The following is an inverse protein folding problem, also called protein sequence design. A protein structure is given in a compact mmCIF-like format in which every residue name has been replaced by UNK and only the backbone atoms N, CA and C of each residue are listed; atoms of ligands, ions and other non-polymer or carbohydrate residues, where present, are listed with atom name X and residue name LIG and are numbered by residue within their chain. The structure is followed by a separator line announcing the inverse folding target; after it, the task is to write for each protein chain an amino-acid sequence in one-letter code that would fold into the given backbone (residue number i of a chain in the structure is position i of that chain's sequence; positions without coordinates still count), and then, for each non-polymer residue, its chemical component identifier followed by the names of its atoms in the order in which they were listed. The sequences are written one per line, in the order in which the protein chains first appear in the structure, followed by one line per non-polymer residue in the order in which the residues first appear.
data_IF_811399394654
#
_entry.id   IF_811399394654
#
_cell.length_a   1.000
_cell.length_b   1.000
_cell.length_c   1.000
_cell.angle_alpha   90.00
_cell.angle_beta   90.00
_cell.angle_gamma   90.00
#
_symmetry.space_group_name_H-M   'P 1'
#
loop_
_entity.id
_entity.type
_entity.pdbx_description
1 polymer ?
#
# COMPACT_ATOMS: atom_id res chain seq x y z
N UNK A 1 15.34 15.14 16.74
CA UNK A 1 15.81 14.25 16.07
C UNK A 1 16.03 15.24 14.45
N UNK A 2 17.44 15.05 13.90
CA UNK A 2 17.46 15.52 12.59
C UNK A 2 16.87 14.95 11.61
N UNK A 3 16.36 16.02 10.74
CA UNK A 3 15.67 15.32 9.41
C UNK A 3 16.65 13.98 8.24
N UNK A 4 17.44 14.46 8.27
CA UNK A 4 18.15 13.61 7.38
C UNK A 4 19.00 12.26 7.61
N UNK A 5 18.41 11.82 9.37
CA UNK A 5 18.75 10.70 9.99
C UNK A 5 17.23 10.21 10.07
N UNK A 6 15.93 10.46 9.77
CA UNK A 6 14.53 10.17 9.70
C UNK A 6 14.52 9.14 8.68
N UNK A 7 14.57 7.60 8.59
CA UNK A 7 14.04 7.00 7.26
C UNK A 7 12.81 6.47 7.32
N UNK A 8 11.63 7.07 6.39
CA UNK A 8 10.27 6.72 6.39
C UNK A 8 10.00 5.54 6.16
N UNK A 9 9.25 4.65 6.70
CA UNK A 9 8.75 3.49 6.63
C UNK A 9 7.56 3.43 5.25
N UNK A 10 7.57 3.08 4.11
CA UNK A 10 6.67 2.53 3.41
C UNK A 10 6.43 1.22 3.24
N UNK A 11 5.31 0.39 3.71
CA UNK A 11 4.80 -0.33 3.41
C UNK A 11 4.46 -1.54 2.45
N UNK A 12 5.27 -2.22 1.84
CA UNK A 12 5.27 -3.20 0.46
C UNK A 12 3.80 -4.59 0.66
N UNK A 13 2.91 -4.11 2.49
CA UNK A 13 1.83 -5.19 2.42
C UNK A 13 0.69 -3.86 2.68
N UNK A 14 -0.27 -4.92 2.60
CA UNK A 14 -1.66 -4.10 3.14
C UNK A 14 -1.87 -5.01 4.07
N UNK A 15 -2.83 -3.98 4.67
CA UNK A 15 -3.76 -4.06 5.95
C UNK A 15 -5.35 -5.16 5.71
N UNK A 16 -5.80 -6.06 6.07
CA UNK A 16 -7.25 -6.32 5.76
C UNK A 16 -7.85 -6.62 7.24
N UNK A 17 -9.13 -6.34 7.05
CA UNK A 17 -10.54 -6.21 7.79
C UNK A 17 -11.52 -6.97 7.23
N UNK A 18 -12.23 -7.47 8.36
CA UNK A 18 -13.54 -8.17 8.21
C UNK A 18 -14.85 -6.96 8.47
N UNK A 19 -15.60 -5.86 8.19
CA UNK A 19 -16.42 -5.40 7.56
C UNK A 19 -17.16 -5.91 8.23
N UNK A 20 -18.16 -5.33 9.62
CA UNK A 20 -19.05 -5.46 9.78
C UNK A 20 -20.73 -5.21 9.21
N UNK A 21 -20.32 -4.35 8.27
CA UNK A 21 -21.63 -4.37 7.61
C UNK A 21 -21.14 -3.83 6.25
N UNK A 22 -21.24 -4.82 4.85
CA UNK A 22 -20.41 -4.60 3.61
C UNK A 22 -21.22 -3.40 2.62
N UNK A 23 -22.25 -2.84 3.31
CA UNK A 23 -22.39 -1.24 2.64
C UNK A 23 -21.72 0.04 3.49
N UNK A 24 -20.95 -0.53 4.57
CA UNK A 24 -20.55 0.30 5.23
C UNK A 24 -19.24 0.32 5.25
N UNK A 25 -18.14 0.91 4.09
CA UNK A 25 -17.38 0.88 3.44
C UNK A 25 -15.91 1.73 3.52
N UNK A 26 -16.63 2.69 4.13
CA UNK A 26 -15.80 4.05 4.24
C UNK A 26 -14.94 3.83 5.33
N UNK A 27 -13.42 4.91 5.52
CA UNK A 27 -13.07 4.89 6.52
C UNK A 27 -13.09 4.94 7.44
N UNK A 28 -13.12 4.54 8.77
CA UNK A 28 -13.90 3.99 9.69
C UNK A 28 -14.90 3.35 10.07
N UNK A 29 -15.24 2.77 9.25
CA UNK A 29 -16.43 1.86 9.20
C UNK A 29 -16.22 0.22 10.21
N UNK A 30 -17.10 0.31 11.19
CA UNK A 30 -16.94 -1.00 11.81
C UNK A 30 -16.39 -2.28 11.15
N UNK A 31 -15.06 -2.53 11.67
CA UNK A 31 -14.19 -3.91 12.05
C UNK A 31 -15.31 -5.03 12.56
N UNK A 32 -15.27 -6.06 12.37
CA UNK A 32 -16.01 -7.41 13.53
C UNK A 32 -14.69 -7.87 13.63
N UNK A 33 -13.58 -7.94 13.16
CA UNK A 33 -12.53 -9.34 12.92
C UNK A 33 -11.46 -8.53 11.97
N UNK A 34 -9.99 -9.41 12.18
CA UNK A 34 -9.30 -9.20 10.80
C UNK A 34 -9.82 -9.97 9.41
N UNK A 35 -9.37 -8.83 8.57
CA UNK A 35 -9.51 -9.56 7.29
C UNK A 35 -8.16 -10.61 6.99
N UNK A 36 -8.48 -11.23 5.60
CA UNK A 36 -7.79 -12.49 5.12
C UNK A 36 -6.21 -11.85 5.48
N UNK A 37 -4.88 -12.71 5.60
CA UNK A 37 -3.76 -13.22 5.74
C UNK A 37 -3.69 -13.18 7.30
N UNK A 38 -2.35 -13.47 7.96
CA UNK A 38 -2.02 -13.88 9.43
C UNK A 38 -1.70 -12.49 9.75
N UNK A 39 -2.60 -11.60 10.94
CA UNK A 39 -3.09 -11.29 11.28
C UNK A 39 -3.26 -10.03 10.88
N UNK A 40 -4.19 -10.06 9.48
CA UNK A 40 -4.52 -9.33 8.76
C UNK A 40 -3.50 -8.87 8.06
N UNK A 41 -1.90 -9.13 7.25
CA UNK A 41 -1.02 -8.46 6.69
C UNK A 41 -1.50 -9.84 5.74
N UNK A 42 -1.39 -9.16 4.61
CA UNK A 42 -1.34 -9.59 3.04
C UNK A 42 0.01 -8.82 2.43
N UNK A 43 0.43 -9.83 1.26
CA UNK A 43 1.70 -9.11 0.62
C UNK A 43 0.65 -8.42 -0.75
N UNK A 44 1.69 -6.98 -0.91
CA UNK A 44 1.48 -6.50 -2.38
C UNK A 44 0.84 -7.37 -3.32
N UNK A 45 1.31 -8.88 -3.70
CA UNK A 45 0.70 -9.30 -4.52
C UNK A 45 -0.55 -9.90 -4.30
N UNK A 46 -0.94 -10.15 -3.42
CA UNK A 46 -2.65 -10.46 -3.17
C UNK A 46 -3.31 -9.73 -3.64
N UNK A 47 -3.07 -8.25 -2.82
CA UNK A 47 -3.87 -7.05 -2.85
C UNK A 47 -4.08 -6.59 -4.47
N UNK A 48 -3.65 -7.15 -5.40
CA UNK A 48 -3.19 -7.25 -6.77
C UNK A 48 -4.14 -8.11 -7.17
N UNK A 49 -4.08 -9.30 -6.79
CA UNK A 49 -5.20 -10.33 -7.62
C UNK A 49 -6.33 -9.52 -6.48
N UNK A 50 -6.59 -9.46 -5.33
CA UNK A 50 -8.15 -9.14 -4.80
C UNK A 50 -8.46 -7.92 -5.94
N UNK A 51 -8.09 -6.95 -5.97
CA UNK A 51 -8.30 -5.67 -7.21
C UNK A 51 -8.43 -6.13 -8.52
N UNK A 52 -7.83 -6.98 -8.88
CA UNK A 52 -7.91 -7.72 -10.42
C UNK A 52 -9.76 -8.29 -10.28
N UNK A 53 -10.16 -8.82 -9.60
CA UNK A 53 -11.33 -9.18 -9.48
C UNK A 53 -12.51 -8.42 -9.70
N UNK A 54 -13.78 -8.30 -10.48
CA UNK A 54 -14.15 -7.82 -11.20
C UNK A 54 -15.14 -7.74 -9.89
N UNK A 55 -15.65 -8.22 -9.12
CA UNK A 55 -16.81 -7.58 -7.52
C UNK A 55 -15.56 -6.85 -7.17
N UNK A 56 -14.67 -6.77 -6.74
CA UNK A 56 -13.68 -5.76 -5.79
C UNK A 56 -13.87 -4.46 -6.12
N UNK A 57 -13.93 -3.22 -5.09
CA UNK A 57 -14.09 -1.92 -5.78
C UNK A 57 -12.86 -1.42 -4.98
N UNK A 58 -12.33 -0.38 -5.78
CA UNK A 58 -11.24 0.30 -5.34
C UNK A 58 -11.32 1.94 -5.31
N UNK A 59 -11.41 2.09 -4.20
CA UNK A 59 -11.37 3.77 -3.56
C UNK A 59 -10.56 4.59 -3.21
N UNK A 60 -10.09 5.53 -3.96
CA UNK A 60 -8.73 6.44 -3.87
C UNK A 60 -9.71 7.94 -3.20
N UNK A 61 -9.11 8.50 -2.04
CA UNK A 61 -9.44 9.78 -1.93
C UNK A 61 -8.25 11.03 -1.53
N UNK A 62 -8.22 11.74 -2.66
CA UNK A 62 -6.67 12.66 -2.29
C UNK A 62 -6.69 13.39 -0.92
N UNK A 63 -7.61 13.45 -0.34
CA UNK A 63 -7.51 14.02 0.83
C UNK A 63 -6.64 13.13 2.01
N UNK A 64 -6.71 11.55 1.98
CA UNK A 64 -5.75 10.68 2.97
C UNK A 64 -4.17 10.26 2.05
N UNK A 65 -4.40 10.07 0.47
CA UNK A 65 -3.12 9.93 -0.53
C UNK A 65 -3.08 8.26 -0.38
N UNK A 66 -3.94 7.65 0.35
CA UNK A 66 -3.80 6.19 0.32
C UNK A 66 -5.10 5.39 -0.71
N UNK A 67 -5.12 4.52 -1.19
CA UNK A 67 -6.23 3.87 -1.85
C UNK A 67 -6.25 2.87 -1.06
N UNK A 68 -7.58 2.15 -0.84
CA UNK A 68 -8.07 1.15 -0.17
C UNK A 68 -9.04 0.79 -1.07
N UNK A 69 -9.50 -0.68 -1.07
CA UNK A 69 -10.43 -1.75 -1.88
C UNK A 69 -11.36 -2.55 -0.78
N UNK A 70 -12.22 -2.79 -1.29
CA UNK A 70 -13.37 -3.63 -0.51
C UNK A 70 -13.97 -4.74 -1.71
N UNK A 71 -14.97 -5.73 -1.04
CA UNK A 71 -15.57 -6.44 -1.86
C UNK A 71 -16.39 -7.36 -0.83
N UNK A 72 -17.54 -7.71 -0.33
CA UNK A 72 -18.33 -8.14 0.62
C UNK A 72 -18.10 -7.58 1.76
N UNK A 73 -17.34 -8.30 2.77
CA UNK A 73 -16.81 -8.10 4.37
C UNK A 73 -15.09 -8.16 4.22
N UNK A 74 -15.00 -8.28 2.81
CA UNK A 74 -13.29 -7.75 2.93
C UNK A 74 -12.94 -6.25 2.60
N UNK A 75 -12.57 -5.46 3.57
CA UNK A 75 -11.67 -4.58 3.24
C UNK A 75 -9.94 -4.54 3.70
N UNK A 76 -9.50 -3.99 2.43
CA UNK A 76 -8.08 -4.19 1.74
C UNK A 76 -7.49 -2.62 1.93
N UNK A 77 -6.77 -2.14 2.63
CA UNK A 77 -5.96 -0.77 2.74
C UNK A 77 -4.36 -1.18 2.24
N UNK A 78 -3.70 -0.38 1.12
CA UNK A 78 -2.71 -0.88 0.84
C UNK A 78 -1.76 0.38 0.41
N UNK A 79 -0.56 0.03 -0.03
CA UNK A 79 0.02 1.18 -1.02
C UNK A 79 0.02 0.63 -2.36
N UNK A 80 -0.14 1.70 -3.17
CA UNK A 80 0.03 1.16 -4.56
C UNK A 80 1.17 2.20 -5.50
N UNK A 81 1.59 2.12 -6.49
CA UNK A 81 2.26 3.34 -7.44
C UNK A 81 1.99 4.42 -7.47
N UNK A 82 0.86 4.83 -7.40
CA UNK A 82 0.64 6.09 -6.73
C UNK A 82 0.95 6.91 -5.51
N UNK A 83 0.12 6.37 -4.57
CA UNK A 83 0.62 6.39 -3.23
C UNK A 83 1.83 6.46 -2.86
N UNK A 84 2.73 5.27 -3.18
CA UNK A 84 4.27 5.05 -2.88
C UNK A 84 4.82 6.42 -4.07
N UNK A 85 4.54 6.65 -5.18
CA UNK A 85 5.29 7.79 -5.47
C UNK A 85 5.12 8.95 -4.90
N UNK A 86 3.57 9.58 -4.40
CA UNK A 86 3.18 10.73 -3.84
C UNK A 86 4.04 10.67 -2.19
N UNK A 87 4.50 9.48 -1.61
CA UNK A 87 4.92 9.48 -0.32
C UNK A 87 7.06 9.47 -0.48
N UNK A 88 7.30 9.10 -2.18
CA UNK A 88 8.50 9.07 -1.91
C UNK A 88 8.92 10.61 -2.17
N UNK A 89 8.20 11.39 -2.94
CA UNK A 89 8.03 12.41 -3.36
C UNK A 89 8.30 13.72 -2.29
N UNK A 90 7.37 13.42 -1.85
CA UNK A 90 6.87 13.83 -0.17
C UNK A 90 8.24 13.85 0.93
N UNK A 91 9.03 12.63 0.86
CA UNK A 91 10.15 12.27 1.53
C UNK A 91 11.19 13.28 1.43
N UNK A 92 11.51 13.15 0.13
CA UNK A 92 12.61 14.16 -0.79
C UNK A 92 12.20 15.40 -0.04
N UNK A 93 11.11 16.03 -0.53
CA UNK A 93 10.45 17.70 -0.54
C UNK A 93 10.34 18.04 1.12
N UNK A 94 10.47 17.22 2.05
CA UNK A 94 10.91 17.60 3.34
C UNK A 94 12.41 17.14 3.61
N UNK A 95 13.32 16.90 2.87
CA UNK A 95 14.86 16.78 3.01
C UNK A 95 15.05 15.49 4.43
N UNK A 96 13.81 14.57 4.23
CA UNK A 96 14.41 13.07 5.18
C UNK A 96 15.26 12.44 5.13
N UNK A 97 16.24 11.85 5.50
CA UNK A 97 17.54 10.72 4.96
C UNK A 97 16.82 9.64 4.22
N UNK A 98 15.80 9.49 3.81
CA UNK A 98 15.74 8.02 2.74
C UNK A 98 14.30 7.53 3.10
N UNK A 99 14.07 6.48 2.57
CA UNK A 99 12.78 5.28 2.74
C UNK A 99 13.38 4.21 3.13
N UNK A 100 12.78 3.43 4.61
CA UNK A 100 12.73 1.95 4.45
C UNK A 100 11.78 1.53 4.05
N UNK A 101 11.58 0.07 3.87
CA UNK A 101 10.76 -0.86 3.02
C UNK A 101 10.23 -2.12 4.16
N UNK A 102 8.97 -1.97 3.93
CA UNK A 102 8.70 -3.49 5.08
C UNK A 102 7.76 -3.98 4.14
N UNK A 103 8.21 -5.60 3.61
CA UNK A 103 9.36 -5.94 3.44
C UNK A 103 9.54 -6.29 1.88
N UNK A 104 10.78 -6.99 1.41
CA UNK A 104 11.41 -7.28 0.42
C UNK A 104 10.09 -8.12 -0.31
N UNK A 105 9.93 -8.78 0.64
CA UNK A 105 9.42 -10.46 0.17
C UNK A 105 7.89 -10.09 0.35
N UNK A 106 7.34 -9.18 0.86
CA UNK A 106 6.39 -8.97 0.32
C UNK A 106 5.53 -7.79 -0.73
N UNK A 107 6.51 -7.49 -1.52
CA UNK A 107 5.97 -6.81 -2.77
C UNK A 107 6.56 -8.16 -3.89
N UNK A 108 6.13 -7.83 -5.23
CA UNK A 108 6.34 -8.83 -6.33
C UNK A 108 7.56 -9.31 -6.77
N UNK A 109 8.28 -10.44 -6.49
CA UNK A 109 9.01 -10.69 -7.15
C UNK A 109 9.24 -11.75 -8.05
N UNK A 110 7.97 -11.83 -8.75
CA UNK A 110 7.39 -12.99 -9.58
C UNK A 110 6.95 -12.50 -10.99
N UNK A 111 6.92 -10.92 -11.28
CA UNK A 111 6.16 -10.68 -12.38
C UNK A 111 4.35 -10.40 -12.38
N UNK A 112 3.57 -11.62 -11.37
CA UNK A 112 2.47 -11.77 -11.23
C UNK A 112 1.59 -10.47 -11.31
N UNK A 113 1.99 -9.93 -11.08
CA UNK A 113 1.09 -8.75 -11.19
C UNK A 113 0.65 -8.28 -12.35
N UNK A 114 1.76 -8.48 -13.91
CA UNK A 114 1.92 -8.00 -14.82
C UNK A 114 2.85 -6.49 -14.79
N UNK A 115 3.39 -6.41 -13.47
CA UNK A 115 4.93 -5.10 -13.84
C UNK A 115 5.90 -6.25 -13.70
N UNK A 116 7.25 -5.23 -13.69
CA UNK A 116 8.40 -5.55 -13.81
C UNK A 116 8.56 -6.35 -11.89
N UNK A 117 9.69 -7.10 -12.01
CA UNK A 117 10.52 -7.46 -10.49
C UNK A 117 10.25 -6.32 -9.65
N UNK A 118 9.79 -6.88 -8.22
CA UNK A 118 10.08 -5.73 -6.97
C UNK A 118 9.15 -4.67 -7.98
N UNK A 119 7.92 -3.94 -7.86
CA UNK A 119 7.58 -2.70 -8.81
C UNK A 119 7.40 -1.61 -7.60
N UNK A 120 7.25 -1.96 -6.55
CA UNK A 120 7.47 -0.54 -5.29
C UNK A 120 8.42 -0.48 -5.47
N UNK A 121 9.43 -1.37 -5.03
CA UNK A 121 10.94 -0.90 -4.72
C UNK A 121 11.55 -0.12 -5.75
N UNK A 122 11.38 -0.91 -6.70
CA UNK A 122 11.90 -0.43 -8.47
C UNK A 122 11.77 0.99 -8.29
N UNK A 123 10.29 1.33 -8.31
CA UNK A 123 9.43 2.49 -7.69
C UNK A 123 10.39 3.31 -7.31
N UNK A 124 10.19 3.26 -5.43
CA UNK A 124 10.90 3.65 -5.08
C UNK A 124 12.45 4.43 -5.03
N UNK A 125 13.30 2.98 -5.82
CA UNK A 125 14.58 3.69 -5.58
C UNK A 125 14.49 4.68 -6.88
N UNK A 126 13.85 4.78 -8.07
CA UNK A 126 13.72 5.33 -9.09
C UNK A 126 13.49 6.94 -8.87
N UNK A 127 12.69 6.56 -7.82
CA UNK A 127 12.13 8.55 -7.15
C UNK A 127 13.47 8.96 -6.31
N UNK A 128 13.93 8.59 -5.71
CA UNK A 128 14.91 8.50 -4.50
C UNK A 128 15.97 9.04 -5.04
N UNK A 129 16.62 8.94 -6.23
CA UNK A 129 18.07 8.23 -6.92
C UNK A 129 18.02 9.67 -7.64
N UNK A 130 16.67 10.45 -8.05
CA UNK A 130 16.26 11.35 -9.45
C UNK A 130 16.99 12.38 -8.55
N UNK A 131 17.84 12.94 -9.43
CA UNK A 131 18.34 14.51 -9.46
C UNK A 131 16.75 15.48 -9.76
N UNK A 132 16.82 16.31 -9.06
CA UNK A 132 16.09 17.53 -9.21
C UNK A 132 16.26 17.88 -10.10
#
# INVERSE_FOLDING_TARGET
MPAVKIMVGIPTYARTYKLGNQNNHSFYANATDVGPGKDGKVPFKWTCKFIKNETAKEVFTKQIGEPYAYRKFTWVSYDDMESVCEKVRWIKHNHFGGVMTYTLTDDDSEELVGLEKYPLHSLINKIATSRE
#
